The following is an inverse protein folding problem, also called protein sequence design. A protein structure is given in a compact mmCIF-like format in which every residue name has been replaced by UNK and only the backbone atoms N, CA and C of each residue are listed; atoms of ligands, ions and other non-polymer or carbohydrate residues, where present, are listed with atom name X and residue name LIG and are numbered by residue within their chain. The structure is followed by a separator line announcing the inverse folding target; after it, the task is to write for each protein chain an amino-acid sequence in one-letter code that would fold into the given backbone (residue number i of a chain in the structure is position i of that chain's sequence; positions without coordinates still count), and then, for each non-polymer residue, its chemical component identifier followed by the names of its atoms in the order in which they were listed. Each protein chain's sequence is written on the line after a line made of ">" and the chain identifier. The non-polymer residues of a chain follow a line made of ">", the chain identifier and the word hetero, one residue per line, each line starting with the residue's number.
data_IF_169207924603
#
_entry.id   IF_169207924603
#
_cell.length_a   1.000
_cell.length_b   1.000
_cell.length_c   1.000
_cell.angle_alpha   90.00
_cell.angle_beta   90.00
_cell.angle_gamma   90.00
#
_symmetry.space_group_name_H-M   'P 1'
#
loop_
_entity.id
_entity.type
_entity.pdbx_description
1 polymer ?
#
# COMPACT_ATOMS: atom_id res chain seq x y z
N UNK A 1 1.19 -48.57 -39.07
CA UNK A 1 1.45 -46.77 -39.49
C UNK A 1 2.46 -47.08 -39.55
N UNK A 2 2.80 -46.53 -40.92
CA UNK A 2 4.90 -46.33 -41.41
C UNK A 2 5.56 -44.85 -40.49
N UNK A 3 6.38 -44.99 -40.28
CA UNK A 3 7.04 -44.10 -38.72
C UNK A 3 7.10 -42.94 -39.86
N UNK A 4 6.61 -42.77 -41.29
CA UNK A 4 6.32 -41.37 -42.15
C UNK A 4 4.78 -40.76 -42.00
N UNK A 5 4.09 -41.58 -41.84
CA UNK A 5 2.93 -40.87 -41.14
C UNK A 5 2.43 -40.69 -39.69
N UNK A 6 3.31 -41.09 -39.02
CA UNK A 6 3.14 -41.00 -37.44
C UNK A 6 4.10 -39.28 -37.22
N UNK A 7 5.17 -39.23 -38.19
CA UNK A 7 5.97 -37.74 -38.19
C UNK A 7 4.97 -36.74 -38.70
N UNK A 8 4.08 -37.31 -40.02
CA UNK A 8 3.38 -35.75 -40.84
C UNK A 8 2.63 -35.48 -39.48
N UNK A 9 1.65 -36.71 -38.58
CA UNK A 9 0.94 -36.20 -37.80
C UNK A 9 1.43 -35.43 -36.78
N UNK A 10 2.52 -35.60 -36.58
CA UNK A 10 3.85 -34.91 -35.03
C UNK A 10 3.35 -33.67 -35.68
N UNK A 11 4.05 -33.27 -36.64
CA UNK A 11 4.27 -32.13 -37.44
C UNK A 11 2.96 -31.24 -37.66
N UNK A 12 2.32 -31.37 -38.20
CA UNK A 12 0.65 -30.94 -38.42
C UNK A 12 0.14 -30.61 -36.48
N UNK A 13 0.37 -31.58 -35.79
CA UNK A 13 -0.12 -31.04 -34.35
C UNK A 13 0.93 -30.42 -33.87
N UNK A 14 1.99 -30.05 -34.20
CA UNK A 14 2.87 -28.87 -33.52
C UNK A 14 2.44 -27.81 -34.39
N UNK A 15 1.93 -27.36 -35.50
CA UNK A 15 2.06 -26.55 -36.45
C UNK A 15 0.35 -26.21 -36.34
N UNK A 16 -0.34 -26.86 -36.14
CA UNK A 16 -2.10 -26.58 -35.12
C UNK A 16 -1.80 -25.90 -33.82
N UNK A 17 -1.19 -26.28 -33.15
CA UNK A 17 -0.63 -26.17 -31.39
C UNK A 17 -0.07 -24.51 -31.56
N UNK A 18 0.94 -24.68 -32.46
CA UNK A 18 1.34 -23.28 -32.57
C UNK A 18 0.61 -22.17 -33.41
N UNK A 19 -0.51 -22.07 -34.29
CA UNK A 19 -1.21 -21.41 -34.79
C UNK A 19 -2.16 -20.84 -33.99
N UNK A 20 -3.16 -22.13 -32.86
CA UNK A 20 -3.74 -21.39 -31.87
C UNK A 20 -3.20 -20.99 -30.92
N UNK A 21 -2.04 -21.37 -30.26
CA UNK A 21 -1.33 -20.60 -29.37
C UNK A 21 -1.31 -19.03 -29.71
N UNK A 22 -0.96 -18.77 -31.32
CA UNK A 22 -0.74 -17.29 -31.87
C UNK A 22 -1.96 -16.77 -31.92
N UNK A 23 -2.67 -17.51 -32.25
CA UNK A 23 -4.47 -17.20 -32.23
C UNK A 23 -4.67 -16.37 -31.20
N UNK A 24 -4.68 -17.05 -30.03
CA UNK A 24 -5.46 -17.37 -28.72
C UNK A 24 -4.35 -16.07 -28.03
N UNK A 25 -3.29 -16.02 -28.19
CA UNK A 25 -2.65 -14.82 -27.81
C UNK A 25 -2.53 -13.24 -28.77
N UNK A 26 -2.60 -13.37 -29.52
CA UNK A 26 -3.41 -12.37 -30.69
C UNK A 26 -4.54 -11.54 -29.98
N UNK A 27 -5.43 -12.55 -29.90
CA UNK A 27 -7.29 -12.01 -29.23
C UNK A 27 -6.68 -11.39 -27.71
N UNK A 28 -5.07 -12.00 -26.69
CA UNK A 28 -5.38 -11.44 -25.49
C UNK A 28 -4.92 -9.96 -25.84
N UNK A 29 -3.51 -9.89 -26.75
CA UNK A 29 -2.97 -8.53 -27.52
C UNK A 29 -3.62 -7.43 -27.78
N UNK A 30 -4.71 -8.09 -28.89
CA UNK A 30 -5.72 -7.06 -29.10
C UNK A 30 -6.58 -6.33 -28.19
N UNK A 31 -7.57 -6.79 -27.30
CA UNK A 31 -7.66 -6.06 -25.94
C UNK A 31 -6.94 -5.26 -25.41
N UNK A 32 -5.78 -5.97 -25.10
CA UNK A 32 -4.79 -5.29 -24.32
C UNK A 32 -4.41 -3.55 -25.36
N UNK A 33 -4.19 -3.72 -26.37
CA UNK A 33 -4.32 -2.59 -27.55
C UNK A 33 -5.13 -2.05 -27.17
N UNK A 34 -6.41 -1.97 -27.07
CA UNK A 34 -7.85 -1.60 -27.26
C UNK A 34 -7.44 -0.24 -25.90
N UNK A 35 -7.52 -1.41 -24.52
CA UNK A 35 -7.46 -0.76 -23.38
C UNK A 35 -6.15 0.44 -23.34
N UNK A 36 -5.06 0.44 -23.78
CA UNK A 36 -3.87 0.98 -23.78
C UNK A 36 -4.38 2.45 -25.15
N UNK A 37 -4.97 2.24 -25.64
CA UNK A 37 -5.71 3.46 -27.04
C UNK A 37 -6.18 3.92 -26.28
N UNK A 38 -7.22 4.07 -25.47
CA UNK A 38 -8.35 4.57 -24.96
C UNK A 38 -7.69 5.14 -23.62
N UNK A 39 -6.82 4.56 -22.94
CA UNK A 39 -6.29 5.52 -21.83
C UNK A 39 -4.57 6.40 -22.59
N UNK A 40 -4.70 6.14 -23.84
CA UNK A 40 -3.43 7.17 -24.24
C UNK A 40 -4.28 8.39 -24.91
N UNK A 41 -5.98 8.31 -25.31
CA UNK A 41 -6.15 9.19 -25.54
C UNK A 41 -6.63 10.40 -24.23
N UNK A 42 -7.11 10.08 -22.97
CA UNK A 42 -7.31 10.53 -21.94
C UNK A 42 -6.04 11.09 -21.28
N UNK A 43 -4.58 10.91 -21.97
CA UNK A 43 -3.59 11.85 -21.60
C UNK A 43 -2.99 11.31 -20.81
N UNK A 44 -1.90 11.41 -19.79
CA UNK A 44 -0.95 10.93 -18.77
C UNK A 44 -1.63 10.68 -17.61
N UNK A 45 -2.79 9.59 -17.63
CA UNK A 45 -3.45 9.15 -16.53
C UNK A 45 -2.09 8.31 -14.85
N UNK A 46 -2.11 9.09 -14.23
CA UNK A 46 -1.10 8.78 -12.85
C UNK A 46 -1.77 8.94 -11.81
N UNK A 47 -1.88 7.36 -11.22
CA UNK A 47 -2.37 7.40 -10.23
C UNK A 47 -2.06 8.14 -9.03
N UNK A 48 -2.91 8.78 -7.84
CA UNK A 48 -2.41 9.49 -6.77
C UNK A 48 -1.80 8.23 -5.60
N UNK A 49 -1.53 7.18 -6.00
CA UNK A 49 -1.31 6.03 -5.02
C UNK A 49 0.17 5.63 -5.57
N UNK A 50 0.75 4.49 -4.55
CA UNK A 50 1.65 3.41 -4.90
C UNK A 50 1.06 2.91 -6.15
N UNK A 51 1.78 2.70 -7.60
CA UNK A 51 1.81 2.52 -9.04
C UNK A 51 2.97 2.06 -9.01
N UNK A 52 3.26 0.73 -10.04
CA UNK A 52 4.29 0.33 -11.05
C UNK A 52 4.74 1.02 -11.89
N UNK A 53 5.84 1.46 -12.49
CA UNK A 53 6.37 1.50 -13.56
C UNK A 53 7.63 0.75 -13.93
N UNK A 54 7.33 0.46 -15.37
CA UNK A 54 8.01 -0.54 -16.11
C UNK A 54 8.99 -0.28 -16.66
N UNK A 55 10.23 -0.46 -16.48
CA UNK A 55 11.61 -0.52 -17.71
C UNK A 55 10.99 -1.01 -18.78
N UNK A 56 11.19 -0.77 -19.83
CA UNK A 56 10.90 -1.49 -21.26
C UNK A 56 12.39 -2.17 -21.63
N UNK A 57 13.61 -1.70 -21.02
CA UNK A 57 14.50 -2.60 -21.64
C UNK A 57 15.19 -3.28 -20.67
N UNK A 58 14.44 -3.66 -19.28
CA UNK A 58 14.52 -4.77 -18.89
C UNK A 58 13.42 -5.32 -18.79
N UNK A 59 12.68 -5.05 -19.38
CA UNK A 59 11.43 -5.97 -19.08
C UNK A 59 11.10 -7.24 -20.31
N UNK A 60 10.93 -8.50 -20.00
CA UNK A 60 11.53 -9.42 -21.13
C UNK A 60 9.53 -10.07 -21.17
N UNK A 61 8.69 -9.71 -20.97
CA UNK A 61 7.06 -9.33 -20.95
C UNK A 61 6.81 -11.55 -20.41
N UNK A 62 6.96 -11.61 -19.15
CA UNK A 62 6.94 -12.86 -18.73
C UNK A 62 5.66 -13.03 -18.25
N UNK A 63 5.08 -11.94 -18.51
CA UNK A 63 3.86 -11.59 -17.46
C UNK A 63 3.61 -12.35 -16.68
N UNK A 64 4.25 -12.20 -15.46
CA UNK A 64 4.12 -12.71 -14.24
C UNK A 64 4.02 -11.79 -13.08
N UNK A 65 4.15 -10.46 -13.69
CA UNK A 65 3.01 -9.12 -12.83
C UNK A 65 1.65 -9.66 -13.20
N UNK A 66 1.03 -9.70 -14.37
CA UNK A 66 0.03 -9.72 -15.14
C UNK A 66 -0.82 -10.78 -13.85
N UNK A 67 -0.10 -12.11 -14.03
CA UNK A 67 -0.65 -13.03 -13.00
C UNK A 67 -0.67 -13.03 -11.47
N UNK A 68 0.30 -12.35 -11.22
CA UNK A 68 0.71 -11.86 -9.87
C UNK A 68 -0.50 -10.62 -9.29
N UNK A 69 -0.99 -9.60 -10.10
CA UNK A 69 -1.82 -8.75 -9.77
C UNK A 69 -3.01 -9.37 -9.32
N UNK A 70 -3.84 -8.81 -7.54
CA UNK A 70 -4.78 -9.35 -7.23
C UNK A 70 -5.79 -8.94 -7.99
N UNK A 71 -5.78 -7.63 -8.10
CA UNK A 71 -7.36 -7.04 -9.02
C UNK A 71 -7.39 -7.50 -9.99
N UNK A 72 -6.66 -8.44 -11.03
CA UNK A 72 -6.14 -8.57 -12.40
C UNK A 72 -6.78 -6.82 -13.62
N UNK A 73 -6.64 -7.28 -14.91
CA UNK A 73 -6.77 -6.24 -15.73
C UNK A 73 -5.78 -5.05 -15.15
N UNK A 74 -4.83 -4.75 -14.48
CA UNK A 74 -3.90 -3.60 -14.02
C UNK A 74 -2.85 -3.53 -15.03
N UNK A 75 -2.36 -4.80 -15.21
CA UNK A 75 -1.28 -4.78 -16.18
C UNK A 75 -1.83 -5.99 -17.51
N UNK A 76 -1.12 -5.47 -18.33
CA UNK A 76 -1.25 -6.73 -19.27
C UNK A 76 0.35 -6.60 -19.90
N UNK A 77 0.34 -7.86 -21.40
CA UNK A 77 1.76 -8.00 -21.81
C UNK A 77 0.79 -7.61 -23.25
N UNK A 78 1.64 -6.16 -23.68
CA UNK A 78 1.39 -5.52 -25.07
C UNK A 78 2.49 -5.73 -25.56
N UNK A 79 3.08 -5.35 -26.68
CA UNK A 79 4.09 -5.62 -27.65
C UNK A 79 5.28 -6.84 -27.09
N UNK A 80 5.15 -7.95 -26.20
CA UNK A 80 5.81 -8.44 -25.59
C UNK A 80 6.88 -8.12 -24.32
N UNK A 81 5.78 -6.57 -23.98
CA UNK A 81 6.48 -6.11 -22.25
C UNK A 81 4.58 -5.85 -21.93
N UNK A 82 5.14 -5.82 -20.57
CA UNK A 82 4.42 -5.52 -19.56
C UNK A 82 3.52 -3.80 -19.82
N UNK A 83 2.42 -3.63 -19.88
CA UNK A 83 2.08 -2.00 -19.64
C UNK A 83 0.75 -2.26 -18.91
N UNK A 84 0.93 -0.60 -18.36
CA UNK A 84 0.06 -0.69 -17.21
C UNK A 84 -1.37 0.00 -17.83
N UNK A 85 -2.26 -0.64 -18.10
CA UNK A 85 -3.52 -0.78 -19.14
C UNK A 85 -4.63 0.06 -18.20
N UNK A 86 -4.86 -0.77 -16.85
CA UNK A 86 -5.71 0.01 -16.10
C UNK A 86 -5.09 0.65 -14.66
N UNK A 87 -4.52 2.15 -14.95
CA UNK A 87 -3.63 2.74 -13.93
C UNK A 87 -4.55 2.73 -12.60
N UNK A 88 -5.64 3.93 -12.62
CA UNK A 88 -6.78 4.36 -12.17
C UNK A 88 -7.34 2.82 -11.19
N UNK A 89 -7.39 2.01 -11.51
CA UNK A 89 -7.58 0.42 -10.93
C UNK A 89 -6.66 0.14 -9.86
N UNK A 90 -5.06 0.65 -9.96
CA UNK A 90 -4.20 0.46 -9.31
C UNK A 90 -4.22 0.56 -7.75
N UNK A 91 -4.07 -0.51 -6.88
CA UNK A 91 -4.03 -0.26 -5.53
C UNK A 91 -2.43 -0.01 -4.97
N UNK A 92 -1.78 -0.24 -5.45
CA UNK A 92 -0.26 -0.69 -4.86
C UNK A 92 0.16 -1.54 -4.00
N UNK A 93 -0.62 -2.61 -4.43
CA UNK A 93 -0.10 -4.22 -4.19
C UNK A 93 1.77 -4.35 -3.68
N UNK A 94 2.12 -3.79 -4.95
CA UNK A 94 3.56 -4.41 -5.11
C UNK A 94 3.71 -5.22 -5.44
N UNK A 95 2.31 -6.65 -5.82
CA UNK A 95 2.98 -7.69 -6.13
C UNK A 95 2.95 -8.20 -7.60
N UNK A 96 3.09 -7.33 -8.37
CA UNK A 96 3.90 -7.08 -9.46
C UNK A 96 5.56 -7.27 -9.42
N UNK A 97 6.06 -6.06 -9.02
CA UNK A 97 7.01 -5.64 -8.78
C UNK A 97 8.18 -7.28 -7.93
N UNK A 98 7.57 -7.72 -7.04
CA UNK A 98 7.59 -8.70 -6.03
C UNK A 98 7.62 -10.01 -7.32
N UNK A 99 6.87 -10.06 -8.24
CA UNK A 99 7.10 -11.18 -9.30
C UNK A 99 8.01 -11.11 -10.68
N UNK A 100 8.54 -10.01 -10.64
CA UNK A 100 9.52 -9.64 -11.94
C UNK A 100 10.62 -10.66 -11.81
N UNK A 101 10.52 -11.09 -12.58
CA UNK A 101 11.90 -11.83 -12.52
C UNK A 101 13.37 -11.26 -12.99
N UNK A 102 13.06 -10.09 -13.11
CA UNK A 102 14.10 -9.42 -14.00
C UNK A 102 14.41 -8.05 -13.39
N UNK A 103 13.64 -7.79 -12.23
CA UNK A 103 13.08 -6.44 -11.52
C UNK A 103 12.71 -5.17 -12.36
N UNK A 104 12.30 -5.56 -13.58
CA UNK A 104 12.18 -4.36 -14.41
C UNK A 104 10.71 -3.62 -13.98
N UNK A 105 9.95 -3.49 -13.03
CA UNK A 105 8.96 -2.53 -12.32
C UNK A 105 9.59 -2.10 -11.12
N UNK A 106 9.68 -0.62 -10.98
CA UNK A 106 10.01 -0.10 -9.70
C UNK A 106 8.23 0.66 -9.20
N UNK A 107 8.47 0.48 -7.87
CA UNK A 107 6.72 1.30 -7.68
C UNK A 107 7.34 3.04 -7.18
N UNK A 108 6.56 3.42 -7.46
CA UNK A 108 6.51 5.06 -7.60
C UNK A 108 5.02 5.58 -6.57
N UNK A 109 5.18 6.70 -6.10
CA UNK A 109 4.35 7.19 -5.74
C UNK A 109 3.77 8.70 -6.42
N UNK A 110 2.58 8.63 -7.01
CA UNK A 110 2.27 10.36 -7.51
C UNK A 110 2.75 10.12 -8.75
N UNK A 111 2.88 11.28 -9.40
CA UNK A 111 4.18 11.49 -10.80
C UNK A 111 5.92 11.26 -10.63
N UNK A 112 6.23 11.03 -12.05
CA UNK A 112 7.74 11.21 -11.60
C UNK A 112 8.07 12.53 -11.69
N UNK A 113 7.55 13.57 -11.80
CA UNK A 113 7.89 15.11 -11.51
C UNK A 113 7.29 15.64 -10.09
N UNK A 114 6.43 14.82 -9.90
CA UNK A 114 5.75 15.46 -7.92
C UNK A 114 6.23 14.00 -7.52
N UNK A 115 7.07 13.32 -7.84
CA UNK A 115 7.31 12.29 -6.23
C UNK A 115 7.79 13.41 -5.55
N UNK A 116 6.85 12.70 -4.48
CA UNK A 116 7.05 12.89 -2.87
C UNK A 116 8.61 12.08 -2.45
N UNK A 117 10.10 13.18 -2.33
CA UNK A 117 11.07 12.57 -1.59
C UNK A 117 10.32 11.68 -0.64
N UNK A 118 9.98 10.12 -0.71
CA UNK A 118 10.05 9.44 0.19
C UNK A 118 11.04 9.49 1.32
N UNK A 119 10.83 9.95 3.15
CA UNK A 119 12.23 10.04 3.82
C UNK A 119 12.57 8.77 3.88
N UNK A 120 14.36 8.26 4.12
CA UNK A 120 14.50 7.19 4.46
C UNK A 120 14.54 6.71 5.44
N UNK A 121 13.46 5.52 5.43
CA UNK A 121 13.23 4.59 6.86
C UNK A 121 14.09 3.22 7.02
N UNK A 122 14.89 3.44 8.15
CA UNK A 122 15.11 2.18 8.53
C UNK A 122 14.06 0.75 8.98
N UNK A 123 14.43 -0.35 8.96
CA UNK A 123 14.07 -1.59 9.30
C UNK A 123 12.51 -1.27 10.25
N UNK A 124 12.96 -0.61 11.12
CA UNK A 124 11.91 -0.44 12.43
C UNK A 124 11.05 0.94 12.14
N UNK A 125 11.04 1.97 10.67
CA UNK A 125 10.14 2.70 10.16
C UNK A 125 10.66 4.08 10.84
N UNK A 126 11.96 4.13 11.36
CA UNK A 126 12.08 4.98 12.01
C UNK A 126 13.31 5.58 11.05
N UNK A 127 12.91 7.35 10.85
CA UNK A 127 13.73 8.22 9.53
C UNK A 127 15.17 8.68 10.51
N UNK A 128 15.71 9.23 9.33
CA UNK A 128 16.81 10.08 9.58
C UNK A 128 16.99 10.46 10.96
N UNK A 129 15.71 11.07 11.20
CA UNK A 129 15.22 11.90 12.62
C UNK A 129 14.91 11.20 13.90
N UNK A 130 15.79 10.87 14.78
CA UNK A 130 15.29 10.40 15.91
C UNK A 130 14.00 10.58 16.36
N UNK A 131 12.87 9.44 17.00
CA UNK A 131 11.73 10.03 17.22
C UNK A 131 11.03 10.35 16.24
N UNK A 132 11.16 10.12 14.39
CA UNK A 132 9.96 9.92 13.81
C UNK A 132 9.92 8.99 13.02
N UNK A 133 8.89 8.09 13.30
CA UNK A 133 8.35 7.21 12.32
C UNK A 133 7.61 7.62 11.37
N UNK A 134 7.67 6.67 10.42
CA UNK A 134 6.73 7.01 8.99
C UNK A 134 6.16 5.44 8.77
N UNK A 135 5.08 5.77 8.85
CA UNK A 135 4.19 4.05 8.88
C UNK A 135 3.17 4.00 7.94
N UNK A 136 2.71 3.21 7.46
CA UNK A 136 1.05 2.63 6.23
C UNK A 136 1.46 3.47 4.80
N UNK A 137 0.88 3.89 4.50
CA UNK A 137 0.75 4.29 2.91
C UNK A 137 2.13 5.16 2.58
N UNK A 138 2.42 6.12 3.35
CA UNK A 138 3.94 6.78 3.46
C UNK A 138 5.25 5.75 3.61
N UNK A 139 5.08 4.73 4.13
CA UNK A 139 6.24 3.68 3.94
C UNK A 139 6.12 2.79 2.89
N UNK A 140 6.01 3.04 1.54
CA UNK A 140 5.84 2.43 0.34
C UNK A 140 5.08 1.15 0.56
N UNK A 141 4.23 0.74 1.07
CA UNK A 141 3.74 -0.66 0.90
C UNK A 141 1.85 -0.19 0.98
N UNK A 142 0.96 -0.15 0.26
CA UNK A 142 -0.46 0.38 0.02
C UNK A 142 -1.12 -0.90 0.37
N UNK A 143 -0.50 -2.05 1.32
CA UNK A 143 -1.55 -2.71 1.80
C UNK A 143 -2.04 -2.62 3.60
N UNK A 144 -3.20 -2.32 3.80
CA UNK A 144 -3.96 -2.75 4.98
C UNK A 144 -3.03 -2.93 5.83
N UNK A 145 -3.07 -4.30 5.57
CA UNK A 145 -2.28 -5.52 6.63
C UNK A 145 -0.90 -4.67 6.92
N UNK A 146 -0.24 -4.48 5.87
CA UNK A 146 1.48 -3.84 5.73
C UNK A 146 1.25 -2.81 7.26
N UNK A 147 0.09 -1.86 6.70
CA UNK A 147 0.16 -0.58 7.43
C UNK A 147 -0.37 -1.07 8.71
N UNK A 148 -1.44 -1.58 9.47
CA UNK A 148 -1.14 -2.36 10.26
C UNK A 148 0.30 -2.78 11.05
N UNK A 149 0.58 -3.78 10.39
CA UNK A 149 2.06 -4.63 10.90
C UNK A 149 2.98 -3.51 11.10
N UNK A 150 3.16 -2.49 10.39
CA UNK A 150 4.22 -1.37 10.46
C UNK A 150 4.03 -0.33 11.96
N UNK A 151 2.61 -0.06 11.80
CA UNK A 151 2.17 0.86 13.00
C UNK A 151 3.17 -0.40 14.43
N UNK A 152 1.93 -1.14 14.47
CA UNK A 152 2.70 -2.26 15.13
C UNK A 152 4.42 -2.42 15.93
N UNK A 153 4.58 -2.52 14.91
CA UNK A 153 6.19 -2.91 14.69
C UNK A 153 7.02 -1.30 15.31
N UNK A 154 6.55 0.13 14.60
CA UNK A 154 7.25 1.25 14.74
C UNK A 154 7.12 1.04 16.41
N UNK A 155 6.07 1.21 16.97
CA UNK A 155 5.59 1.21 18.20
C UNK A 155 6.53 0.44 19.31
N UNK A 156 6.49 -1.13 18.82
CA UNK A 156 7.35 -2.11 19.73
C UNK A 156 9.05 -1.54 19.55
N UNK A 157 9.21 -1.07 18.70
CA UNK A 157 10.51 0.27 18.96
C UNK A 157 10.37 0.52 19.56
N UNK A 158 9.70 1.72 19.67
CA UNK A 158 9.52 2.60 20.48
C UNK A 158 9.76 2.19 22.18
N UNK A 159 9.04 1.10 22.26
CA UNK A 159 8.66 0.73 23.63
C UNK A 159 10.49 0.02 24.21
N UNK A 160 10.71 -0.73 23.23
CA UNK A 160 12.62 -0.96 23.35
C UNK A 160 13.14 -0.12 23.69
N UNK A 161 13.20 0.91 23.04
CA UNK A 161 14.29 2.29 22.79
C UNK A 161 14.08 2.81 23.87
N UNK A 162 13.21 2.59 24.79
CA UNK A 162 12.93 3.94 25.94
C UNK A 162 12.74 4.83 26.16
N UNK A 163 12.66 5.66 25.19
CA UNK A 163 12.47 7.12 24.55
C UNK A 163 10.93 7.38 24.62
N UNK A 164 11.01 8.37 26.27
CA UNK A 164 10.20 8.96 26.73
C UNK A 164 9.84 10.00 26.92
N UNK A 165 8.07 10.97 26.76
CA UNK A 165 8.10 12.03 27.24
C UNK A 165 8.14 12.02 28.77
N UNK A 166 9.13 13.55 29.52
CA UNK A 166 8.84 13.69 30.84
C UNK A 166 8.18 14.98 30.91
N UNK A 167 7.41 14.96 31.87
CA UNK A 167 6.29 15.99 32.62
C UNK A 167 5.05 16.69 31.64
N UNK A 168 5.37 17.24 30.94
CA UNK A 168 3.96 17.68 30.04
C UNK A 168 4.32 16.85 28.51
N UNK A 169 5.51 16.45 28.42
CA UNK A 169 5.71 16.02 26.80
C UNK A 169 5.23 15.03 26.61
N UNK A 170 4.83 14.17 25.70
CA UNK A 170 3.72 12.92 25.75
C UNK A 170 5.13 11.69 25.10
N UNK A 171 4.91 10.72 25.48
CA UNK A 171 5.52 9.27 24.81
C UNK A 171 5.72 9.43 23.27
N UNK A 172 4.10 9.75 22.65
CA UNK A 172 4.19 9.64 21.32
C UNK A 172 3.04 10.81 21.11
N UNK A 173 2.99 11.05 19.74
CA UNK A 173 1.87 11.37 18.99
C UNK A 173 1.63 10.90 17.49
N UNK A 174 0.19 10.24 17.44
CA UNK A 174 0.69 9.59 16.03
C UNK A 174 -0.58 10.57 14.96
N UNK A 175 -0.52 10.91 14.25
CA UNK A 175 -0.80 11.27 13.34
C UNK A 175 -1.62 10.67 12.01
N UNK A 176 -2.73 10.65 11.93
CA UNK A 176 -3.60 10.21 11.00
C UNK A 176 -4.16 8.83 11.02
N UNK A 177 -5.63 8.54 11.41
CA UNK A 177 -6.11 7.32 11.44
C UNK A 177 -6.46 6.90 10.69
N UNK A 178 -5.59 6.06 9.77
CA UNK A 178 -5.51 5.06 8.92
C UNK A 178 -5.24 3.69 9.32
N UNK A 179 -5.41 2.71 8.87
CA UNK A 179 -4.94 1.64 9.40
C UNK A 179 -3.79 1.70 10.42
N UNK A 180 -2.49 2.20 9.89
CA UNK A 180 -1.61 2.12 10.71
C UNK A 180 -1.55 2.79 11.62
N UNK A 181 -1.78 4.12 12.10
CA UNK A 181 -2.59 4.99 13.02
C UNK A 181 -3.47 3.89 14.27
N UNK A 182 -4.45 3.67 13.37
CA UNK A 182 -5.33 2.67 14.51
C UNK A 182 -4.53 1.65 15.62
N UNK A 183 -3.72 1.17 14.57
CA UNK A 183 -2.34 -0.34 14.85
C UNK A 183 -1.64 0.40 16.29
N UNK A 184 -0.79 1.37 15.70
CA UNK A 184 0.19 2.38 16.33
C UNK A 184 -0.43 2.65 17.91
N UNK A 185 -1.56 3.69 18.02
CA UNK A 185 -2.77 4.16 18.97
C UNK A 185 -2.88 2.96 19.99
N UNK A 186 -3.70 1.58 19.21
CA UNK A 186 -3.63 0.26 20.06
C UNK A 186 -2.07 -0.18 20.61
N UNK A 187 -1.30 -0.54 19.89
CA UNK A 187 0.15 -0.68 20.48
C UNK A 187 0.72 0.12 21.79
N UNK A 188 0.65 1.27 21.90
CA UNK A 188 0.89 2.42 22.77
C UNK A 188 0.02 2.18 23.64
N UNK A 189 -1.46 2.23 23.59
CA UNK A 189 -2.07 1.90 24.74
C UNK A 189 -2.04 1.02 25.73
N UNK A 190 -1.44 -0.16 24.83
CA UNK A 190 -1.20 -1.56 25.67
C UNK A 190 0.00 -1.76 26.42
N UNK A 191 0.80 -0.77 25.94
CA UNK A 191 2.35 -0.28 26.55
C UNK A 191 1.90 0.70 27.39
N UNK A 192 0.89 1.00 28.01
CA UNK A 192 0.88 2.40 28.42
C UNK A 192 1.12 3.56 28.51
N UNK A 193 1.79 3.78 27.24
CA UNK A 193 2.52 4.94 27.28
C UNK A 193 1.31 5.83 26.97
N UNK A 194 1.42 7.01 26.93
CA UNK A 194 1.38 8.42 27.00
C UNK A 194 1.37 9.42 25.41
N UNK A 195 -0.21 9.31 24.99
CA UNK A 195 0.19 9.58 23.54
C UNK A 195 -1.06 10.28 23.01
N UNK A 196 -1.12 11.18 21.67
CA UNK A 196 -2.21 11.44 21.18
C UNK A 196 -2.46 11.22 20.48
N UNK A 197 -3.63 10.73 19.25
CA UNK A 197 -3.84 10.17 18.05
C UNK A 197 -4.88 11.59 17.31
N UNK A 198 -4.49 12.20 16.29
CA UNK A 198 -5.29 12.89 15.46
C UNK A 198 -5.37 12.93 13.88
N UNK A 199 -6.63 13.01 13.51
CA UNK A 199 -6.62 12.84 12.02
C UNK A 199 -7.47 14.28 11.57
N UNK A 200 -7.17 14.85 10.81
CA UNK A 200 -7.80 15.67 9.75
C UNK A 200 -9.26 15.55 9.78
N UNK A 201 -10.15 14.58 9.51
CA UNK A 201 -11.23 14.67 9.15
C UNK A 201 -11.82 14.10 10.28
N UNK A 202 -13.04 14.48 10.60
CA UNK A 202 -14.15 14.11 11.40
C UNK A 202 -14.16 12.78 11.47
N UNK A 203 -14.03 11.70 10.41
CA UNK A 203 -14.51 10.69 10.04
C UNK A 203 -12.95 9.69 10.25
N UNK A 204 -12.62 8.41 10.57
CA UNK A 204 -11.67 7.71 10.91
C UNK A 204 -11.53 6.91 9.92
N UNK A 205 -10.21 6.07 9.46
CA UNK A 205 -10.30 5.63 8.17
C UNK A 205 -9.59 5.60 7.07
N UNK A 206 -8.79 7.19 7.28
CA UNK A 206 -7.78 7.54 6.02
C UNK A 206 -8.25 7.17 4.88
N UNK A 207 -6.95 7.18 4.27
CA UNK A 207 -7.23 6.77 2.59
C UNK A 207 -8.40 6.45 2.00
N UNK A 208 -8.68 4.57 2.65
CA UNK A 208 -9.32 3.67 2.50
C UNK A 208 -11.32 4.78 2.29
N UNK A 209 -11.30 5.80 3.35
CA UNK A 209 -12.83 6.62 2.95
C UNK A 209 -13.01 6.92 1.79
N UNK A 210 -11.90 7.43 0.70
CA UNK A 210 -11.59 7.98 -0.73
C UNK A 210 -11.71 6.75 -1.20
N UNK A 211 -11.83 5.48 -1.29
CA UNK A 211 -11.84 4.50 -2.23
C UNK A 211 -13.70 3.66 -2.14
N UNK A 212 -13.49 3.60 -3.52
CA UNK A 212 -14.76 2.93 -4.08
C UNK A 212 -15.51 1.89 -3.07
N UNK A 213 -16.52 2.08 -3.16
CA UNK A 213 -18.04 1.57 -1.68
C UNK A 213 -17.59 -0.11 -2.03
N UNK A 214 -17.37 -0.47 -3.36
CA UNK A 214 -17.29 -2.08 -3.78
C UNK A 214 -15.88 -2.51 -3.91
N UNK A 215 -14.52 -1.64 -3.75
CA UNK A 215 -13.26 -1.63 -3.52
C UNK A 215 -12.97 -2.76 -2.40
N UNK A 216 -12.98 -4.32 -2.80
CA UNK A 216 -11.59 -5.30 -2.27
C UNK A 216 -10.66 -4.73 -1.18
N UNK A 217 -10.44 -4.55 -0.04
CA UNK A 217 -9.22 -3.94 0.55
C UNK A 217 -8.35 -4.57 1.63
N UNK A 218 -8.72 -5.42 1.48
CA UNK A 218 -7.99 -6.48 2.62
C UNK A 218 -8.14 -8.17 2.07
N UNK A 219 -7.30 -9.22 1.96
CA UNK A 219 -7.02 -10.28 1.98
C UNK A 219 -6.19 -11.11 2.83
N UNK A 220 -6.81 -12.30 3.93
CA UNK A 220 -5.82 -12.52 4.73
C UNK A 220 -6.29 -12.16 6.38
N UNK A 221 -5.35 -12.04 7.01
CA UNK A 221 -5.52 -11.85 8.41
C UNK A 221 -5.00 -10.49 8.71
N UNK A 222 -5.19 -9.96 9.78
CA UNK A 222 -5.40 -8.49 10.34
C UNK A 222 -4.95 -8.96 11.84
N UNK A 223 -3.29 -8.63 12.12
CA UNK A 223 -3.55 -8.57 13.67
C UNK A 223 -3.68 -7.15 14.28
N UNK A 224 -5.11 -6.88 15.07
CA UNK A 224 -4.77 -5.84 15.58
C UNK A 224 -4.58 -5.88 17.27
N UNK A 225 -4.01 -4.95 17.75
CA UNK A 225 -3.31 -4.65 19.28
C UNK A 225 -5.20 -4.64 19.89
N UNK A 226 -5.25 -5.45 21.18
CA UNK A 226 -6.17 -5.07 21.94
C UNK A 226 -7.52 -5.38 21.56
N UNK A 227 -7.62 -5.64 20.08
CA UNK A 227 -8.86 -6.31 19.50
C UNK A 227 -8.80 -7.78 19.48
N UNK A 228 -7.38 -8.26 18.76
CA UNK A 228 -7.26 -9.70 18.17
C UNK A 228 -7.18 -10.00 16.57
N UNK A 229 -7.49 -10.97 16.63
CA UNK A 229 -7.30 -11.80 14.86
C UNK A 229 -8.42 -11.56 13.84
N UNK A 230 -8.36 -10.88 12.98
CA UNK A 230 -9.23 -10.22 11.98
C UNK A 230 -8.90 -11.44 10.76
N UNK A 231 -9.63 -12.58 10.54
CA UNK A 231 -9.24 -13.14 9.05
C UNK A 231 -10.77 -13.17 8.37
N UNK A 232 -10.21 -13.09 7.24
CA UNK A 232 -11.28 -12.82 5.93
C UNK A 232 -10.47 -13.03 4.48
N UNK A 233 -11.18 -14.28 3.47
CA UNK A 233 -11.07 -14.32 2.06
C UNK A 233 -10.73 -13.02 1.72
N UNK A 234 -11.78 -11.91 1.88
CA UNK A 234 -11.57 -10.88 1.27
C UNK A 234 -12.09 -10.44 2.09
N UNK A 235 -12.38 -8.90 2.01
CA UNK A 235 -12.83 -7.62 2.95
C UNK A 235 -13.32 -6.29 2.11
N UNK A 236 -14.41 -5.40 1.75
CA UNK A 236 -14.87 -4.55 1.07
C UNK A 236 -14.44 -3.55 2.43
N UNK A 237 -14.51 -2.12 1.69
CA UNK A 237 -14.04 -1.16 2.39
C UNK A 237 -15.40 -0.93 3.73
N UNK A 238 -16.29 -0.50 3.22
CA UNK A 238 -17.42 -0.74 5.21
C UNK A 238 -17.19 -1.63 5.36
N UNK A 239 -16.98 -3.12 5.37
CA UNK A 239 -16.70 -4.05 5.96
C UNK A 239 -15.28 -3.72 7.00
N UNK A 240 -14.50 -3.15 6.52
CA UNK A 240 -13.48 -2.95 7.28
C UNK A 240 -13.60 -1.53 8.04
N UNK A 241 -14.21 -0.23 7.46
CA UNK A 241 -14.21 0.52 8.47
C UNK A 241 -15.66 0.18 9.40
N UNK A 242 -16.27 -0.63 9.37
CA UNK A 242 -17.42 -1.31 10.72
C UNK A 242 -16.28 -2.14 11.61
N UNK A 243 -15.66 -2.69 10.84
CA UNK A 243 -14.43 -3.58 12.13
C UNK A 243 -13.50 -2.34 12.71
N UNK A 244 -13.04 -1.62 12.14
CA UNK A 244 -12.53 -0.21 12.99
C UNK A 244 -13.50 0.50 13.99
N UNK A 245 -14.67 0.36 13.41
CA UNK A 245 -15.83 1.05 14.65
C UNK A 245 -15.76 0.21 15.74
N UNK A 246 -15.75 -1.04 15.31
CA UNK A 246 -15.96 -1.94 16.90
C UNK A 246 -14.56 -2.09 17.70
N UNK A 247 -13.52 -1.80 17.12
CA UNK A 247 -12.23 -1.78 17.53
C UNK A 247 -12.53 -0.26 18.64
N UNK A 248 -12.89 1.10 18.36
CA UNK A 248 -12.85 2.04 18.66
C UNK A 248 -13.46 1.78 20.13
N UNK A 249 -14.73 0.84 19.69
CA UNK A 249 -16.31 0.95 20.64
C UNK A 249 -16.11 0.30 21.80
N UNK A 250 -15.05 -1.13 21.63
CA UNK A 250 -14.52 -2.00 22.45
C UNK A 250 -13.58 -1.36 23.00
N UNK A 251 -12.42 -0.73 22.39
CA UNK A 251 -11.05 -0.25 23.22
C UNK A 251 -11.14 0.96 23.82
N UNK A 252 -12.24 2.06 23.54
CA UNK A 252 -12.34 3.03 23.82
C UNK A 252 -11.17 4.26 23.39
N UNK A 253 -10.20 3.50 22.67
CA UNK A 253 -8.97 4.45 22.19
C UNK A 253 -9.68 5.11 20.91
N UNK A 254 -10.07 6.43 20.64
CA UNK A 254 -10.54 7.02 19.57
C UNK A 254 -9.77 8.16 18.94
N UNK A 255 -9.49 8.46 17.74
CA UNK A 255 -8.66 9.74 17.29
C UNK A 255 -9.49 10.80 17.58
N UNK A 256 -8.81 12.03 17.81
CA UNK A 256 -9.25 13.90 17.50
C UNK A 256 -9.46 13.66 16.11
N UNK A 257 -10.35 14.03 15.88
CA UNK A 257 -10.82 14.49 14.23
C UNK A 257 -10.81 15.80 14.18
N UNK A 258 -10.28 16.45 13.05
CA UNK A 258 -10.73 17.93 12.85
C UNK A 258 -9.29 18.42 12.93
N UNK A 259 -8.65 17.81 12.96
CA UNK A 259 -7.15 18.01 13.66
C UNK A 259 -6.09 17.62 12.46
N UNK A 260 -5.66 18.84 11.61
CA UNK A 260 -4.64 19.04 10.71
C UNK A 260 -3.43 19.69 11.42
N UNK A 261 -2.43 18.53 10.93
CA UNK A 261 -1.41 18.26 11.50
C UNK A 261 -0.69 19.46 10.27
N UNK A 262 0.30 20.25 10.29
CA UNK A 262 0.78 21.27 9.93
C UNK A 262 2.09 21.12 9.63
N UNK A 263 2.76 20.59 10.87
CA UNK A 263 4.33 20.31 10.88
C UNK A 263 4.66 19.79 12.11
N UNK A 264 5.87 19.05 12.20
CA UNK A 264 6.43 18.56 12.82
C UNK A 264 8.12 18.91 13.12
N UNK A 265 8.85 19.64 14.08
CA UNK A 265 9.90 20.50 14.13
C UNK A 265 10.23 19.56 15.54
N UNK A 266 11.79 19.95 15.33
CA UNK A 266 12.74 18.96 16.54
C UNK A 266 12.76 20.36 17.08
N UNK A 267 12.84 20.10 18.71
CA UNK A 267 13.40 21.32 20.16
C UNK A 267 14.27 20.63 20.97
N UNK A 268 14.83 21.48 21.75
CA UNK A 268 15.59 20.68 22.79
C UNK A 268 14.61 19.69 24.03
N UNK A 269 13.66 20.03 24.32
CA UNK A 269 12.80 19.33 24.97
C UNK A 269 11.48 18.42 24.00
N UNK A 270 12.14 17.98 23.14
CA UNK A 270 11.83 16.80 22.40
C UNK A 270 11.05 17.36 20.69
N UNK A 271 9.76 16.80 20.12
CA UNK A 271 9.57 16.95 18.78
C UNK A 271 8.39 17.67 19.16
N UNK A 272 7.94 18.88 18.59
CA UNK A 272 6.81 19.76 18.61
C UNK A 272 6.14 19.34 16.87
N UNK A 273 4.47 18.79 17.87
CA UNK A 273 3.56 18.81 16.76
C UNK A 273 2.70 20.14 16.58
N UNK A 274 2.43 20.33 15.32
CA UNK A 274 1.61 21.42 15.18
C UNK A 274 0.68 21.12 14.48
N UNK A 275 -0.93 22.30 14.86
CA UNK A 275 -1.94 22.02 14.09
C UNK A 275 -2.25 23.79 14.41
N UNK A 276 -3.13 23.91 13.78
CA UNK A 276 -3.68 25.60 13.49
C UNK A 276 -4.14 25.84 15.07
N UNK A 277 -5.12 24.53 15.82
CA UNK A 277 -5.81 24.86 16.91
C UNK A 277 -4.97 24.10 17.68
N UNK A 278 -4.12 23.87 17.91
CA UNK A 278 -3.39 22.98 19.45
C UNK A 278 -1.36 22.66 18.53
N UNK A 279 -1.41 22.74 19.68
CA UNK A 279 0.41 21.79 19.42
C UNK A 279 0.59 20.93 20.62
N UNK A 280 1.56 20.17 20.45
CA UNK A 280 1.84 18.72 20.94
C UNK A 280 3.72 18.83 21.14
N UNK A 281 4.22 18.56 22.74
CA UNK A 281 5.53 18.45 22.47
C UNK A 281 5.35 16.68 22.67
N UNK A 282 6.17 15.66 22.11
CA UNK A 282 6.37 14.21 22.27
C UNK A 282 7.90 13.87 22.25
N UNK A 283 8.07 12.82 22.45
CA UNK A 283 9.10 12.13 22.26
C UNK A 283 9.77 11.46 20.81
N UNK A 284 8.26 11.15 20.85
CA UNK A 284 7.92 10.13 19.48
C UNK A 284 6.84 11.25 18.65
N UNK A 285 6.84 10.95 17.43
CA UNK A 285 6.10 11.26 16.36
C UNK A 285 5.60 9.87 15.48
N UNK A 286 4.65 9.23 14.93
CA UNK A 286 4.00 8.45 13.97
C UNK A 286 3.23 9.50 13.22
N UNK A 287 3.96 9.43 12.02
CA UNK A 287 3.52 9.73 10.62
C UNK A 287 3.05 9.04 9.57
#
# INVERSE_FOLDING_TARGET
>A
MSATALIAVLVALAFLLTWLWSYLESRATHAGREELEVLSELGEVVPPSLHPIIDPLSCIGSGSCVQACPEKQILRVVNRRAELVNPLACVGHGACAAACPTNAIQLVFGTLTRGVELPAVDPNFETTQPGVFIVGELGGMGLIRNAVEQGRQAVAHIVASGRRGTGDVLDAVVVGAGPAGLSAALALHKAGLRFAWVERDDTFGGSILHYPRAKVVMTGTLELPLFGTVRRRTMRKDELLSVFRSVVAQTGVAPVGGVLVTGVQVTDEGLRVMSPEREWLAANVLL
#
